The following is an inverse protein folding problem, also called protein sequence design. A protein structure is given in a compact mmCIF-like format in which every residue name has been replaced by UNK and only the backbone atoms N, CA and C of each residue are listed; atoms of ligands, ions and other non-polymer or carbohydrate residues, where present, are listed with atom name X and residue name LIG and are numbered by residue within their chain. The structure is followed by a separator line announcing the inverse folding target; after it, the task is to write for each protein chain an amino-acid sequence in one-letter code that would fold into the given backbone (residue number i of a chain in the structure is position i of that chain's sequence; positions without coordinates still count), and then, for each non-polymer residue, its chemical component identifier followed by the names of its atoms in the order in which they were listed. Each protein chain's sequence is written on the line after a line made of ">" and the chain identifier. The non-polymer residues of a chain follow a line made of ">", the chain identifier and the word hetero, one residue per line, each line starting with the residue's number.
data_IF_017435274254
#
_entry.id   IF_017435274254
#
_cell.length_a   1.000
_cell.length_b   1.000
_cell.length_c   1.000
_cell.angle_alpha   90.00
_cell.angle_beta   90.00
_cell.angle_gamma   90.00
#
_symmetry.space_group_name_H-M   'P 1'
#
loop_
_entity.id
_entity.type
_entity.pdbx_description
1 polymer ?
#
# COMPACT_ATOMS: atom_id res chain seq x y z
N UNK A 1 -12.05 -15.58 13.36
CA UNK A 1 -10.85 -13.97 13.66
C UNK A 1 -12.14 -12.43 13.74
N UNK A 2 -12.02 -12.15 14.54
CA UNK A 2 -13.05 -11.08 14.97
C UNK A 2 -13.13 -10.20 13.18
N UNK A 3 -14.56 -10.28 13.43
CA UNK A 3 -15.32 -9.46 12.18
C UNK A 3 -14.99 -7.77 11.74
N UNK A 4 -13.48 -7.26 12.58
CA UNK A 4 -12.93 -6.01 12.13
C UNK A 4 -13.14 -5.96 10.81
N UNK A 5 -14.17 -4.66 10.46
CA UNK A 5 -14.28 -4.17 9.03
C UNK A 5 -13.17 -3.56 8.60
N UNK A 6 -12.88 -3.42 7.19
CA UNK A 6 -11.97 -2.55 6.69
C UNK A 6 -11.09 -1.51 7.14
N UNK A 7 -9.94 -1.74 7.71
CA UNK A 7 -9.52 -0.49 8.43
C UNK A 7 -8.80 0.39 7.32
N UNK A 8 -9.30 2.10 7.59
CA UNK A 8 -9.01 3.05 6.80
C UNK A 8 -8.52 4.38 7.45
N UNK A 9 -7.74 4.73 7.61
CA UNK A 9 -7.73 6.37 7.29
C UNK A 9 -8.52 7.53 7.09
N UNK A 10 -8.98 7.95 5.83
CA UNK A 10 -9.85 8.47 5.18
C UNK A 10 -11.03 8.09 4.67
N UNK A 11 -12.08 8.58 4.88
CA UNK A 11 -13.34 7.63 4.34
C UNK A 11 -13.60 8.27 2.91
N UNK A 12 -12.73 9.08 2.35
CA UNK A 12 -12.99 9.59 0.82
C UNK A 12 -12.05 8.64 -0.35
N UNK A 13 -11.12 8.18 0.57
CA UNK A 13 -9.94 7.31 -0.30
C UNK A 13 -10.23 5.59 -0.11
N UNK A 14 -11.20 5.35 1.10
CA UNK A 14 -11.80 4.38 0.81
C UNK A 14 -13.05 4.07 -0.16
N UNK A 15 -13.89 4.98 -0.10
CA UNK A 15 -14.71 5.07 -1.24
C UNK A 15 -14.22 5.25 -2.48
N UNK A 16 -13.42 5.71 -2.99
CA UNK A 16 -12.55 6.13 -4.39
C UNK A 16 -12.24 4.11 -5.00
N UNK A 17 -11.74 3.28 -3.30
CA UNK A 17 -11.23 2.25 -3.65
C UNK A 17 -12.43 1.01 -4.18
N UNK A 18 -12.99 1.52 -3.19
CA UNK A 18 -14.35 0.84 -3.41
C UNK A 18 -15.05 0.64 -4.60
N UNK A 19 -15.21 1.80 -5.14
CA UNK A 19 -15.54 2.38 -6.63
C UNK A 19 -15.13 1.77 -7.62
N UNK A 20 -14.02 1.15 -7.79
CA UNK A 20 -12.80 0.27 -9.02
C UNK A 20 -12.66 -1.04 -7.92
N UNK A 21 -13.61 -1.42 -7.08
CA UNK A 21 -13.37 -2.89 -6.91
C UNK A 21 -14.41 -3.86 -7.86
N UNK A 22 -13.77 -4.89 -8.48
CA UNK A 22 -13.69 -6.41 -9.20
C UNK A 22 -14.94 -7.12 -7.90
N UNK A 23 -16.04 -7.64 -8.96
CA UNK A 23 -17.04 -8.18 -7.80
C UNK A 23 -16.41 -9.17 -6.59
N UNK A 24 -16.62 -9.55 -6.17
CA UNK A 24 -15.92 -10.23 -4.91
C UNK A 24 -15.11 -9.65 -4.45
N UNK A 25 -14.33 -8.91 -4.55
CA UNK A 25 -13.25 -8.14 -4.16
C UNK A 25 -13.10 -7.35 -2.65
N UNK A 26 -12.37 -7.89 -1.84
CA UNK A 26 -12.80 -7.30 -0.10
C UNK A 26 -11.48 -6.55 -0.51
N UNK A 27 -11.91 -5.23 -0.16
CA UNK A 27 -10.80 -4.32 1.01
C UNK A 27 -10.53 -4.63 2.16
N UNK A 28 -8.90 -5.06 2.92
CA UNK A 28 -8.45 -5.12 3.52
C UNK A 28 -8.09 -4.00 4.44
N UNK A 29 -7.73 -3.24 3.98
CA UNK A 29 -6.86 -1.92 4.59
C UNK A 29 -6.95 -0.36 3.08
N UNK A 30 -6.88 0.72 3.74
CA UNK A 30 -6.75 1.82 3.12
C UNK A 30 -5.59 3.11 3.61
N UNK A 31 -4.77 2.87 3.83
CA UNK A 31 -3.50 3.88 4.27
C UNK A 31 -3.40 4.77 3.34
N UNK A 32 -3.99 6.34 4.03
CA UNK A 32 -3.18 7.77 3.67
C UNK A 32 -1.41 7.46 3.87
N UNK A 33 -0.56 8.15 2.40
CA UNK A 33 0.11 8.13 2.07
C UNK A 33 0.65 9.48 2.30
N UNK A 34 2.30 10.03 2.68
CA UNK A 34 2.25 11.31 3.15
C UNK A 34 3.69 12.06 2.23
N UNK A 35 4.06 11.13 1.57
CA UNK A 35 5.24 11.20 0.55
C UNK A 35 4.42 11.90 -0.82
N UNK A 36 4.86 12.75 -1.60
CA UNK A 36 4.20 13.92 -2.15
C UNK A 36 4.28 12.88 -4.36
N UNK A 37 4.44 11.92 -4.09
CA UNK A 37 4.44 11.21 -5.39
C UNK A 37 3.61 9.88 -4.91
N UNK A 38 2.84 9.36 -4.41
CA UNK A 38 1.74 8.65 -3.67
C UNK A 38 0.65 8.94 -2.74
N UNK A 39 -0.69 9.59 -3.05
CA UNK A 39 -1.57 9.59 -2.63
C UNK A 39 -2.18 8.42 -1.47
N UNK A 40 -2.41 7.64 -1.88
CA UNK A 40 -2.67 6.53 -1.01
C UNK A 40 -2.25 5.13 -0.96
N UNK A 41 -2.61 4.05 -0.58
CA UNK A 41 -2.53 2.57 -1.01
C UNK A 41 -3.77 1.91 -0.27
N UNK A 42 -4.34 1.26 -1.19
CA UNK A 42 -5.39 0.06 -1.09
C UNK A 42 -5.08 -0.96 -0.75
N UNK A 43 -5.01 -1.92 -0.10
CA UNK A 43 -4.90 -3.38 0.28
C UNK A 43 -6.29 -4.19 -0.34
N UNK A 44 -6.37 -4.91 -0.99
CA UNK A 44 -7.35 -5.78 -1.08
C UNK A 44 -7.41 -7.27 -1.24
N UNK A 45 -7.84 -8.25 -1.03
CA UNK A 45 -7.73 -10.10 -1.27
C UNK A 45 -7.30 -10.00 -2.75
N UNK A 46 -7.02 -9.59 -3.92
CA UNK A 46 -6.79 -9.81 -4.65
C UNK A 46 -5.44 -8.71 -5.27
N UNK A 47 -5.37 -7.50 -4.74
CA UNK A 47 -3.74 -6.72 -5.68
C UNK A 47 -4.05 -5.52 -4.54
N UNK A 48 -2.75 -4.79 -4.57
CA UNK A 48 -2.35 -3.63 -4.13
C UNK A 48 -2.95 -2.51 -5.27
N UNK A 49 -3.87 -1.48 -4.66
CA UNK A 49 -4.12 -0.25 -5.60
C UNK A 49 -3.37 0.76 -4.84
N UNK A 50 -2.78 1.78 -5.70
CA UNK A 50 -2.07 2.20 -5.48
C UNK A 50 -2.29 4.19 -6.23
N UNK A 51 -2.69 4.88 -5.50
CA UNK A 51 -2.62 6.19 -6.44
C UNK A 51 -1.41 6.86 -6.55
N UNK A 52 -1.28 7.27 -7.96
CA UNK A 52 -0.02 8.00 -8.16
C UNK A 52 0.03 8.77 -8.66
N UNK A 53 0.85 9.95 -8.31
CA UNK A 53 0.08 11.39 -8.65
C UNK A 53 1.29 11.61 -9.88
N UNK A 54 2.42 11.19 -10.00
CA UNK A 54 3.51 11.20 -11.02
C UNK A 54 3.42 11.44 -12.61
N UNK A 55 1.97 10.77 -12.90
CA UNK A 55 1.70 10.69 -14.60
C UNK A 55 1.76 12.42 -14.94
N UNK A 56 2.58 11.93 -16.27
CA UNK A 56 2.52 13.24 -16.89
C UNK A 56 1.26 13.86 -17.28
N UNK A 57 1.60 15.18 -17.28
CA UNK A 57 -0.33 16.24 -17.40
C UNK A 57 -0.47 16.66 -16.04
N UNK A 58 0.17 16.21 -14.75
CA UNK A 58 -0.71 16.69 -13.66
C UNK A 58 -2.02 15.30 -13.24
N UNK A 59 -1.91 14.54 -14.16
CA UNK A 59 -2.68 13.60 -13.73
C UNK A 59 -2.31 12.10 -12.94
N UNK A 60 -3.74 12.04 -12.09
CA UNK A 60 -3.26 11.23 -11.21
C UNK A 60 -3.90 9.45 -11.36
N UNK A 61 -3.29 8.64 -11.14
CA UNK A 61 -3.97 7.22 -11.90
C UNK A 61 -3.74 6.23 -10.69
N UNK A 62 -5.44 5.47 -10.97
CA UNK A 62 -5.32 4.35 -9.71
C UNK A 62 -4.32 3.08 -10.19
N UNK A 63 -3.12 2.81 -9.88
CA UNK A 63 -2.39 1.51 -10.52
C UNK A 63 -3.14 0.54 -9.52
N UNK A 64 -3.53 -0.57 -10.17
CA UNK A 64 -3.74 -1.72 -9.65
C UNK A 64 -2.30 -2.62 -10.12
N UNK A 65 -2.14 -3.43 -8.52
CA UNK A 65 -0.61 -4.17 -8.95
C UNK A 65 -0.95 -5.84 -8.23
N UNK A 66 -1.14 -6.92 -9.09
CA UNK A 66 -1.51 -7.80 -8.77
C UNK A 66 -0.56 -8.46 -7.63
N UNK A 67 -0.66 -9.06 -6.75
CA UNK A 67 0.04 -9.63 -5.79
C UNK A 67 0.86 -10.87 -6.61
N UNK A 68 0.37 -11.82 -7.44
CA UNK A 68 0.92 -12.57 -8.21
C UNK A 68 2.66 -11.88 -9.44
N UNK A 69 2.02 -10.49 -9.57
CA UNK A 69 3.31 -9.69 -10.01
C UNK A 69 3.98 -8.82 -9.16
N UNK A 70 3.80 -8.98 -7.92
CA UNK A 70 4.83 -8.18 -6.76
C UNK A 70 5.91 -9.16 -6.61
N UNK A 71 7.49 -8.71 -6.97
CA UNK A 71 8.55 -9.60 -6.78
C UNK A 71 8.98 -9.50 -5.31
N UNK A 72 8.85 -8.27 -4.88
CA UNK A 72 9.39 -8.14 -3.67
C UNK A 72 8.57 -6.75 -2.83
N UNK A 73 8.47 -6.99 -1.33
CA UNK A 73 7.69 -6.13 -0.74
C UNK A 73 9.26 -5.78 0.73
N UNK A 74 9.43 -4.65 1.02
CA UNK A 74 10.48 -4.15 1.96
C UNK A 74 10.04 -2.96 2.73
N UNK A 75 10.95 -2.91 3.89
CA UNK A 75 10.23 -1.87 4.61
C UNK A 75 11.54 -1.01 4.75
N UNK A 76 11.48 0.23 4.33
CA UNK A 76 12.95 0.99 4.05
C UNK A 76 12.55 2.57 5.21
N UNK A 77 14.30 2.14 5.89
CA UNK A 77 14.86 3.04 6.40
C UNK A 77 15.74 4.35 6.32
N UNK A 78 15.88 5.40 6.72
CA UNK A 78 16.24 6.54 6.18
C UNK A 78 17.39 6.13 7.29
N UNK A 79 18.88 5.81 6.56
CA UNK A 79 19.89 5.76 7.48
C UNK A 79 20.57 6.72 8.76
N UNK A 80 20.10 5.99 9.59
CA UNK A 80 20.57 6.39 10.72
C UNK A 80 20.25 5.12 12.34
N UNK A 81 21.18 4.36 11.97
CA UNK A 81 21.41 3.25 12.26
C UNK A 81 21.26 2.81 13.89
N UNK A 82 20.63 3.31 14.67
CA UNK A 82 21.05 3.30 16.42
C UNK A 82 19.22 2.23 16.98
N UNK A 83 18.41 2.04 16.09
CA UNK A 83 17.08 1.51 16.68
C UNK A 83 16.46 0.36 15.89
N UNK A 84 16.86 -0.21 15.08
CA UNK A 84 16.07 -1.02 14.62
C UNK A 84 14.81 -0.84 13.46
N UNK A 85 14.83 -2.05 12.34
CA UNK A 85 14.01 -1.80 10.65
C UNK A 85 12.49 -1.95 11.47
N UNK A 86 12.16 -1.83 12.39
CA UNK A 86 10.72 -1.75 13.07
C UNK A 86 9.89 -0.88 13.03
N UNK A 87 10.92 0.53 13.27
CA UNK A 87 10.61 1.55 12.89
C UNK A 87 10.02 2.32 12.05
N UNK A 88 10.36 1.81 10.72
CA UNK A 88 10.18 2.66 9.50
C UNK A 88 8.74 3.20 9.32
N UNK A 89 8.19 3.77 9.09
CA UNK A 89 7.04 4.38 8.38
C UNK A 89 6.78 3.73 7.02
N UNK A 90 8.07 3.46 5.90
CA UNK A 90 7.71 3.22 4.77
C UNK A 90 7.73 1.77 4.71
N UNK A 91 7.18 1.80 3.12
CA UNK A 91 7.80 0.21 2.51
C UNK A 91 7.91 0.93 0.87
N UNK A 92 8.51 -0.74 0.28
CA UNK A 92 8.57 -0.70 -1.22
C UNK A 92 7.84 -1.15 -1.94
N UNK A 93 7.15 -1.29 -2.87
CA UNK A 93 6.37 -2.97 -3.24
C UNK A 93 7.12 -2.86 -4.71
N UNK A 94 7.33 -3.88 -4.87
CA UNK A 94 8.43 -4.39 -6.37
C UNK A 94 7.64 -4.91 -7.06
N UNK A 95 7.46 -4.40 -8.34
CA UNK A 95 6.42 -5.08 -9.29
C UNK A 95 6.96 -4.62 -11.12
N UNK A 96 7.56 -5.76 -11.67
CA UNK A 96 8.69 -5.51 -13.02
C UNK A 96 9.51 -4.61 -12.60
N UNK A 97 9.67 -3.99 -13.43
CA UNK A 97 10.64 -2.65 -13.43
C UNK A 97 10.08 -1.47 -12.40
N UNK A 98 9.30 -1.45 -11.71
CA UNK A 98 8.89 -0.39 -10.79
C UNK A 98 8.91 -0.45 -9.30
N UNK A 99 9.63 0.26 -8.75
CA UNK A 99 9.50 0.52 -7.28
C UNK A 99 8.75 1.25 -6.96
N UNK A 100 7.51 1.17 -6.12
CA UNK A 100 6.21 1.76 -5.45
C UNK A 100 7.20 2.28 -3.67
N UNK A 101 7.44 3.24 -4.01
CA UNK A 101 7.85 3.44 -2.23
C UNK A 101 6.50 3.92 -1.66
N UNK A 102 5.98 4.00 -0.51
CA UNK A 102 4.94 4.39 0.28
C UNK A 102 5.22 4.93 1.83
N UNK A 103 5.27 6.01 2.13
CA UNK A 103 5.35 6.65 2.84
C UNK A 103 4.43 6.97 4.06
N UNK A 104 3.89 6.53 5.39
CA UNK A 104 2.82 6.44 6.07
C UNK A 104 3.47 7.51 7.43
N UNK A 105 1.95 7.77 7.93
CA UNK A 105 2.50 8.02 9.41
C UNK A 105 2.10 7.71 9.87
N UNK A 106 2.88 6.79 10.35
CA UNK A 106 3.03 5.70 11.52
C UNK A 106 3.66 4.41 11.02
N UNK A 107 4.16 3.69 11.47
CA UNK A 107 5.31 2.56 11.42
C UNK A 107 4.67 1.15 11.78
N UNK A 108 3.60 1.31 12.49
CA UNK A 108 2.11 0.56 12.26
C UNK A 108 1.62 0.23 11.02
N UNK A 109 1.43 1.33 10.39
CA UNK A 109 0.53 0.99 8.88
C UNK A 109 1.27 0.73 8.07
N UNK A 110 2.95 0.50 8.08
CA UNK A 110 3.90 -0.10 7.27
C UNK A 110 4.19 -1.60 7.15
N UNK A 111 4.04 -1.64 8.51
CA UNK A 111 4.00 -2.81 9.13
C UNK A 111 3.11 -3.79 9.01
N UNK A 112 1.69 -3.36 9.01
CA UNK A 112 0.99 -3.94 8.83
C UNK A 112 0.46 -4.17 7.06
N UNK A 113 0.86 -3.28 5.90
CA UNK A 113 0.85 -3.31 5.17
C UNK A 113 1.65 -4.53 4.08
N UNK A 114 3.31 -4.01 4.80
CA UNK A 114 4.51 -4.98 4.55
C UNK A 114 3.79 -6.39 5.00
N UNK A 115 3.08 -7.09 6.02
CA UNK A 115 2.70 -7.92 6.11
C UNK A 115 1.94 -9.04 5.41
N UNK A 116 0.79 -7.96 5.11
CA UNK A 116 -0.21 -8.58 4.03
C UNK A 116 0.12 -9.14 3.11
N UNK A 117 1.02 -7.63 2.22
CA UNK A 117 1.48 -8.09 1.23
C UNK A 117 2.64 -8.93 0.92
N UNK A 118 3.23 -9.69 1.69
CA UNK A 118 4.34 -10.35 2.54
C UNK A 118 3.35 -11.83 2.06
N UNK A 119 2.17 -11.89 3.37
CA UNK A 119 1.42 -12.86 3.19
C UNK A 119 0.57 -12.80 1.58
N UNK A 120 0.52 -12.58 1.08
CA UNK A 120 -0.33 -12.85 -0.34
C UNK A 120 0.74 -13.23 -1.67
N UNK A 121 2.53 -12.60 -1.32
CA UNK A 121 2.71 -13.13 -2.14
C UNK A 121 3.75 -14.43 -2.26
N UNK A 122 3.58 -15.12 -0.92
CA UNK A 122 4.31 -16.16 -0.43
C UNK A 122 3.12 -17.57 -0.16
N UNK A 123 2.60 -17.25 -1.37
CA UNK A 123 1.11 -18.24 -0.87
C UNK A 123 0.81 -19.10 -2.30
#
# INVERSE_FOLDING_TARGET
>A
MANSGPVFDRREQYDQIVSGLLDGERVIAVYDAVGVGTGFIGITDLRVILQDKSFVGKKTALVSVPYSKISSVAMVSNKSWAGGFFSTSSIAVTAGTHVHEIDFRGSDKASHVHNVVLWHITR
#
